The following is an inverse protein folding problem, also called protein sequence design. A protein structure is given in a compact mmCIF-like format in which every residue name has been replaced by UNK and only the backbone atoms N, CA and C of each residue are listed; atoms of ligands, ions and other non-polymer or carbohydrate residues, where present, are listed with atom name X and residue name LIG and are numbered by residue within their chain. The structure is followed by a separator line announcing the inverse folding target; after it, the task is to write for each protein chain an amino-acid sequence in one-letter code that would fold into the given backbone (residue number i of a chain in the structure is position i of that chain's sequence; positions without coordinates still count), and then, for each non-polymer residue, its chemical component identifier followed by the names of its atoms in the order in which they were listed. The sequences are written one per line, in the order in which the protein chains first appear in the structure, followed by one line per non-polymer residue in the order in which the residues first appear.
data_IF_970178353698
#
_entry.id   IF_970178353698
#
_cell.length_a   1.000
_cell.length_b   1.000
_cell.length_c   1.000
_cell.angle_alpha   90.00
_cell.angle_beta   90.00
_cell.angle_gamma   90.00
#
_symmetry.space_group_name_H-M   'P 1'
#
loop_
_entity.id
_entity.type
_entity.pdbx_description
1 polymer ?
#
# COMPACT_ATOMS: atom_id res chain seq x y z
N UNK A 1 2.43 0.06 9.60
CA UNK A 1 1.24 1.50 9.27
C UNK A 1 0.73 1.85 10.03
N UNK A 2 0.12 3.23 9.84
CA UNK A 2 -0.65 4.06 10.26
C UNK A 2 -2.17 4.40 10.06
N UNK A 3 -2.92 3.42 10.51
CA UNK A 3 -4.74 3.88 10.00
C UNK A 3 -5.32 5.30 10.17
N UNK A 4 -5.70 5.22 8.81
CA UNK A 4 -6.47 6.57 8.88
C UNK A 4 -5.36 7.86 8.40
N UNK A 5 -4.40 7.47 8.37
CA UNK A 5 -3.26 8.48 7.16
C UNK A 5 -3.24 8.09 5.83
N UNK A 6 -3.07 9.25 5.16
CA UNK A 6 -2.50 9.39 3.79
C UNK A 6 -1.38 8.79 3.20
N UNK A 7 -0.89 8.01 2.03
CA UNK A 7 -0.14 7.39 1.82
C UNK A 7 0.40 7.86 0.44
N UNK A 8 1.47 8.40 -0.10
CA UNK A 8 1.46 7.85 -1.29
C UNK A 8 2.52 6.31 -1.83
N UNK A 9 2.08 6.04 -2.78
CA UNK A 9 2.63 4.59 -3.11
C UNK A 9 3.76 4.92 -4.42
N UNK A 10 4.83 4.03 -3.60
CA UNK A 10 6.36 4.33 -4.00
C UNK A 10 6.85 2.50 -4.49
N UNK A 11 8.24 3.07 -5.39
CA UNK A 11 8.75 1.55 -6.02
C UNK A 11 9.09 0.84 -4.52
N UNK A 12 9.30 -0.11 -4.41
CA UNK A 12 9.87 -0.62 -3.39
C UNK A 12 10.07 -2.60 -4.23
N UNK A 13 10.74 -2.90 -3.63
CA UNK A 13 11.23 -4.45 -3.97
C UNK A 13 10.39 -5.39 -3.81
N UNK A 14 9.56 -5.51 -2.43
CA UNK A 14 8.25 -6.13 -2.36
C UNK A 14 7.39 -5.64 -3.29
N UNK A 15 6.64 -4.73 -3.48
CA UNK A 15 6.06 -3.93 -4.53
C UNK A 15 6.02 -4.79 -6.10
N UNK A 16 7.10 -4.78 -6.58
CA UNK A 16 7.97 -5.42 -7.42
C UNK A 16 7.38 -7.01 -7.53
N UNK A 17 7.79 -7.51 -6.53
CA UNK A 17 7.74 -8.85 -6.27
C UNK A 17 6.16 -9.02 -6.37
N UNK A 18 5.32 -8.28 -5.71
CA UNK A 18 3.78 -8.79 -5.99
C UNK A 18 3.05 -8.20 -7.34
N UNK A 19 3.99 -8.15 -8.47
CA UNK A 19 3.76 -6.99 -9.80
C UNK A 19 2.57 -5.90 -9.50
N UNK A 20 2.63 -5.03 -8.51
CA UNK A 20 1.53 -4.05 -7.82
C UNK A 20 2.45 -2.85 -8.58
N UNK A 21 3.35 -2.16 -9.41
CA UNK A 21 4.38 -1.67 -9.44
C UNK A 21 3.55 -0.27 -10.48
N UNK A 22 2.26 -0.78 -10.91
CA UNK A 22 1.10 -0.35 -11.50
C UNK A 22 0.49 1.08 -10.99
N UNK A 23 0.97 0.60 -9.15
CA UNK A 23 0.17 1.32 -8.05
C UNK A 23 1.26 2.40 -7.61
N UNK A 24 2.78 1.86 -8.61
CA UNK A 24 3.55 3.67 -7.69
C UNK A 24 3.31 4.93 -8.35
N UNK A 25 2.86 5.94 -7.65
CA UNK A 25 2.34 7.40 -8.16
C UNK A 25 1.17 7.11 -7.33
N UNK A 26 0.26 5.78 -6.95
CA UNK A 26 -0.99 6.70 -6.77
C UNK A 26 -1.05 6.99 -5.13
N UNK A 27 -2.25 7.36 -4.74
CA UNK A 27 -2.28 8.14 -3.36
C UNK A 27 -3.64 7.23 -2.77
N UNK A 28 -3.36 7.20 -1.53
CA UNK A 28 -4.58 6.43 -1.25
C UNK A 28 -4.67 6.55 0.90
N UNK A 29 -5.75 5.98 1.13
CA UNK A 29 -5.80 5.89 2.60
C UNK A 29 -5.60 4.93 3.25
N UNK A 30 -4.92 4.43 4.40
CA UNK A 30 -4.69 3.34 4.97
C UNK A 30 -5.85 3.51 5.68
N UNK A 31 -6.67 2.14 5.45
CA UNK A 31 -7.47 1.67 5.82
C UNK A 31 -7.61 0.30 7.20
N UNK A 32 -6.31 0.08 6.53
CA UNK A 32 -5.86 -1.17 7.98
C UNK A 32 -4.49 -1.34 7.96
N UNK A 33 -4.12 -1.63 9.30
CA UNK A 33 -2.78 -1.55 9.35
C UNK A 33 -2.38 -3.29 9.69
N UNK A 34 -1.81 -4.29 9.08
CA UNK A 34 -1.59 -5.27 8.53
C UNK A 34 -0.19 -5.66 9.16
N UNK A 35 0.64 -4.31 9.68
CA UNK A 35 2.03 -4.50 10.11
C UNK A 35 2.13 -5.69 11.35
N UNK A 36 1.17 -6.62 11.42
CA UNK A 36 1.15 -7.47 13.03
C UNK A 36 0.81 -8.79 12.63
N UNK A 37 0.60 -8.83 11.42
CA UNK A 37 0.93 -10.57 10.58
C UNK A 37 1.82 -11.46 10.39
N UNK A 38 3.29 -11.05 10.84
CA UNK A 38 4.08 -11.80 11.12
C UNK A 38 5.12 -11.46 10.21
N UNK A 39 6.66 -11.65 9.98
CA UNK A 39 7.81 -11.56 10.13
C UNK A 39 7.80 -11.08 8.55
N UNK A 40 7.52 -11.75 7.37
CA UNK A 40 8.14 -11.53 5.89
C UNK A 40 6.94 -10.36 4.77
N UNK A 41 6.04 -9.89 5.57
CA UNK A 41 4.80 -8.88 4.61
C UNK A 41 4.54 -8.35 5.77
N UNK A 42 5.42 -6.94 6.18
CA UNK A 42 4.54 -5.35 6.85
C UNK A 42 3.68 -5.03 5.72
N UNK A 43 2.71 -4.92 5.90
CA UNK A 43 2.01 -3.34 5.23
C UNK A 43 0.64 -3.29 5.82
N UNK A 44 -0.04 -2.70 4.73
CA UNK A 44 -1.29 -2.71 5.34
C UNK A 44 -2.43 -2.59 4.03
N UNK A 45 -3.66 -2.56 4.18
CA UNK A 45 -4.79 -1.87 3.14
C UNK A 45 -4.96 -0.63 2.80
N UNK A 46 -4.77 -0.16 1.64
CA UNK A 46 -4.51 1.33 1.14
C UNK A 46 -5.92 1.22 0.48
N UNK A 47 -6.75 2.10 0.48
CA UNK A 47 -7.62 2.76 -0.42
C UNK A 47 -7.19 4.00 -0.99
N UNK A 48 -7.24 3.49 -2.14
CA UNK A 48 -6.67 4.33 -3.47
C UNK A 48 -8.13 5.45 -3.72
N UNK A 49 -7.04 6.56 -4.09
CA UNK A 49 -8.41 7.39 -4.49
C UNK A 49 -9.01 7.20 -6.34
N UNK A 50 -8.19 6.33 -6.83
CA UNK A 50 -8.15 5.84 -8.33
C UNK A 50 -8.18 4.31 -8.30
N UNK A 51 -9.43 4.28 -9.08
CA UNK A 51 -9.31 2.19 -9.21
C UNK A 51 -8.33 2.08 -10.34
N UNK A 52 -7.65 1.03 -9.40
CA UNK A 52 -6.53 0.14 -9.93
C UNK A 52 -7.21 -1.40 -10.30
N UNK A 53 -7.53 -1.52 -11.37
CA UNK A 53 -7.75 -2.96 -12.03
C UNK A 53 -9.23 -2.94 -11.57
N UNK A 54 -9.89 -2.16 -11.33
CA UNK A 54 -11.54 -2.20 -11.29
C UNK A 54 -11.55 -2.36 -9.81
N UNK A 55 -10.72 -2.37 -8.62
CA UNK A 55 -10.45 -2.19 -7.32
C UNK A 55 -10.01 -1.19 -6.63
N UNK A 56 -10.71 -0.53 -5.52
CA UNK A 56 -10.01 1.00 -4.70
C UNK A 56 -9.22 0.03 -3.76
N UNK A 57 -9.36 -0.77 -2.85
CA UNK A 57 -8.57 -1.33 -2.28
C UNK A 57 -7.52 -2.52 -2.63
N UNK A 58 -6.46 -1.68 -1.73
CA UNK A 58 -5.08 -2.68 -2.11
C UNK A 58 -4.31 -3.37 -0.83
N UNK A 59 -3.77 -3.93 -0.63
CA UNK A 59 -2.37 -4.23 0.20
C UNK A 59 -1.10 -3.40 -0.62
N UNK A 60 -0.58 -2.79 0.46
CA UNK A 60 0.87 -2.24 0.10
C UNK A 60 1.95 -2.61 1.25
N UNK A 61 2.81 -3.11 1.11
CA UNK A 61 3.84 -3.18 2.11
C UNK A 61 3.97 -2.11 2.20
N UNK A 62 4.88 -1.69 3.50
CA UNK A 62 5.25 -0.36 4.56
C UNK A 62 6.53 0.29 3.94
N UNK A 63 7.07 -1.04 3.36
CA UNK A 63 8.45 -0.21 2.33
C UNK A 63 8.15 0.70 1.00
N UNK A 64 6.74 0.22 0.47
CA UNK A 64 6.31 1.29 -0.54
C UNK A 64 5.19 2.09 -0.13
N UNK A 65 5.19 2.48 0.81
CA UNK A 65 4.35 3.97 1.08
C UNK A 65 5.14 4.81 1.65
N UNK A 66 4.57 6.18 1.46
CA UNK A 66 5.10 7.47 1.74
C UNK A 66 4.31 7.68 2.52
N UNK A 67 4.20 8.18 3.88
CA UNK A 67 3.68 9.07 4.81
C UNK A 67 3.13 10.90 4.77
N UNK A 68 2.24 11.48 4.17
CA UNK A 68 2.13 12.88 3.74
C UNK A 68 2.15 13.34 4.93
#
# INVERSE_FOLDING_TARGET
MIKNTYVTIVASDELTEMSLDGLIGHKGLVVEDLSFMGSDSRGGMVLLEEKYLDEFIWFIPETAVIYE
#
